data_IF_798758116388
#
_entry.id   IF_798758116388
#
_cell.length_a   1.000
_cell.length_b   1.000
_cell.length_c   1.000
_cell.angle_alpha   90.00
_cell.angle_beta   90.00
_cell.angle_gamma   90.00
#
_symmetry.space_group_name_H-M   'P 1'
#
loop_
_entity.id
_entity.type
_entity.pdbx_description
1 polymer ?
#
# COMPACT_ATOMS: atom_id res chain seq x y z
N UNK A 1 25.18 -7.59 11.43
CA UNK A 1 23.72 -7.44 11.91
C UNK A 1 22.98 -7.35 10.79
N UNK A 2 21.82 -8.45 11.25
CA UNK A 2 20.90 -8.10 10.06
C UNK A 2 19.69 -8.04 10.56
N UNK A 3 18.83 -7.00 9.91
CA UNK A 3 17.58 -6.32 9.79
C UNK A 3 16.59 -6.89 9.24
N UNK A 4 15.36 -7.50 9.31
CA UNK A 4 14.43 -7.60 8.47
C UNK A 4 13.26 -7.50 8.48
N UNK A 5 12.30 -7.10 7.53
CA UNK A 5 11.23 -6.65 7.90
C UNK A 5 10.44 -6.87 6.43
N UNK A 6 9.20 -7.33 5.93
CA UNK A 6 8.27 -7.35 5.25
C UNK A 6 9.03 -7.92 4.02
N UNK A 7 9.69 -8.69 4.16
CA UNK A 7 10.63 -9.76 2.46
C UNK A 7 12.04 -8.47 2.58
N UNK A 8 12.37 -7.60 3.05
CA UNK A 8 13.69 -7.23 2.61
C UNK A 8 14.28 -6.71 4.05
N UNK A 9 15.84 -7.55 3.36
CA UNK A 9 17.19 -7.61 4.43
C UNK A 9 18.19 -6.36 4.54
N UNK A 10 18.11 -6.03 5.24
CA UNK A 10 19.27 -4.70 5.38
C UNK A 10 20.30 -5.04 6.77
N UNK A 11 21.56 -5.35 5.61
CA UNK A 11 22.91 -5.71 6.50
C UNK A 11 23.62 -4.85 6.92
N UNK A 12 24.26 -4.52 8.15
CA UNK A 12 24.77 -3.58 8.55
C UNK A 12 26.41 -3.99 9.21
N UNK A 13 27.63 -3.48 8.99
CA UNK A 13 28.88 -3.91 10.07
C UNK A 13 29.40 -3.14 10.66
N UNK A 14 29.51 -3.18 11.76
CA UNK A 14 30.25 -1.89 12.65
C UNK A 14 31.48 -1.37 12.44
N UNK A 15 31.58 -0.19 12.24
CA UNK A 15 32.51 0.71 11.70
C UNK A 15 32.89 0.18 10.24
N UNK A 16 32.06 -0.12 9.46
CA UNK A 16 31.99 -0.29 7.76
C UNK A 16 30.62 0.83 7.40
N UNK A 17 31.62 1.22 5.88
CA UNK A 17 30.67 2.25 5.65
C UNK A 17 29.63 1.87 4.51
N UNK A 18 29.94 0.51 4.45
CA UNK A 18 29.13 -0.34 3.38
C UNK A 18 27.74 -1.23 4.16
N UNK A 19 27.11 -0.95 3.57
CA UNK A 19 25.76 -2.02 4.13
C UNK A 19 25.29 -2.78 3.13
N UNK A 20 24.45 -3.60 2.84
CA UNK A 20 23.90 -4.64 1.60
C UNK A 20 22.00 -4.09 2.65
N UNK A 21 21.69 -3.81 1.26
CA UNK A 21 20.15 -3.99 0.53
C UNK A 21 19.17 -5.46 -0.26
N UNK A 22 19.09 -6.25 0.47
CA UNK A 22 18.82 -7.23 -0.54
C UNK A 22 19.72 -7.96 -0.88
N UNK A 23 21.07 -8.23 -0.69
CA UNK A 23 22.37 -8.55 -0.95
C UNK A 23 22.92 -7.58 -1.82
N UNK A 24 22.36 -6.00 -2.24
CA UNK A 24 22.64 -5.27 -3.56
C UNK A 24 23.79 -3.94 -2.42
N UNK A 25 24.99 -4.18 -2.51
CA UNK A 25 25.85 -2.66 -1.53
C UNK A 25 25.26 -1.65 -1.94
N UNK A 26 25.03 -0.90 -0.61
CA UNK A 26 24.97 0.66 -0.48
C UNK A 26 26.24 1.25 0.25
N UNK A 27 26.79 2.77 0.42
CA UNK A 27 27.02 3.53 0.79
C UNK A 27 26.37 3.84 2.18
N UNK A 28 26.55 4.16 3.47
CA UNK A 28 26.59 4.76 4.65
C UNK A 28 26.91 6.35 4.35
N UNK A 29 25.91 6.98 5.21
CA UNK A 29 26.74 8.40 5.21
C UNK A 29 26.58 8.66 6.90
N UNK A 30 26.61 7.76 7.67
CA UNK A 30 26.79 7.40 9.04
C UNK A 30 27.47 6.03 9.26
N UNK A 31 28.65 5.35 9.84
CA UNK A 31 28.67 4.39 10.14
C UNK A 31 28.33 3.90 11.38
N UNK A 32 28.13 2.77 11.50
CA UNK A 32 27.17 2.37 13.00
C UNK A 32 28.40 1.69 13.77
N UNK A 33 27.65 2.06 15.20
CA UNK A 33 29.11 2.23 16.13
C UNK A 33 28.84 1.46 17.21
N UNK A 34 29.41 1.64 18.54
CA UNK A 34 29.13 0.92 19.75
C UNK A 34 29.41 2.44 21.05
N UNK A 35 28.06 2.88 21.37
CA UNK A 35 28.21 4.01 21.87
C UNK A 35 29.02 3.33 23.41
N UNK A 36 29.76 4.34 24.09
CA UNK A 36 30.10 4.42 25.42
C UNK A 36 29.32 3.71 26.59
N UNK A 37 28.01 3.43 26.44
CA UNK A 37 27.32 2.71 26.97
C UNK A 37 26.97 1.08 26.31
N UNK A 38 27.42 0.67 25.85
CA UNK A 38 27.77 -0.39 24.96
C UNK A 38 26.35 -0.95 24.47
N UNK A 39 25.89 0.94 23.30
CA UNK A 39 24.94 0.16 22.55
C UNK A 39 24.94 0.26 21.30
N UNK A 40 24.23 -0.60 20.31
CA UNK A 40 24.72 -0.51 18.84
C UNK A 40 23.68 0.86 18.44
N UNK A 41 24.55 1.68 17.91
CA UNK A 41 23.94 3.01 17.14
C UNK A 41 24.19 2.84 15.36
N UNK A 42 22.79 2.72 15.27
CA UNK A 42 22.59 2.63 13.39
C UNK A 42 22.00 3.90 13.09
N UNK A 43 22.45 4.54 11.30
CA UNK A 43 21.99 5.19 10.63
C UNK A 43 20.51 4.73 10.99
N UNK A 44 19.81 5.73 11.59
CA UNK A 44 18.12 5.41 11.78
C UNK A 44 17.22 5.61 10.49
N UNK A 45 17.69 6.74 9.64
CA UNK A 45 17.26 7.49 8.24
C UNK A 45 17.50 5.88 7.39
N UNK A 46 18.47 5.92 7.19
CA UNK A 46 19.18 4.66 6.12
C UNK A 46 18.32 3.87 6.55
N UNK A 47 18.08 3.00 7.86
CA UNK A 47 17.67 1.50 7.90
C UNK A 47 16.16 1.78 7.55
N UNK A 48 15.33 3.11 8.06
CA UNK A 48 14.00 3.14 8.36
C UNK A 48 13.27 3.07 6.65
N UNK A 49 13.93 3.98 5.72
CA UNK A 49 13.91 4.51 4.61
C UNK A 49 13.48 3.01 3.60
N UNK A 50 14.67 2.34 4.39
CA UNK A 50 15.07 1.28 3.18
C UNK A 50 13.94 -0.16 3.75
N UNK A 51 13.35 -0.11 4.89
CA UNK A 51 12.19 -0.75 5.04
C UNK A 51 10.94 -0.38 4.93
N UNK A 52 10.97 0.54 3.74
CA UNK A 52 10.00 1.31 3.38
C UNK A 52 8.96 2.43 4.49
N UNK A 53 9.65 2.73 5.31
CA UNK A 53 8.80 4.06 5.95
C UNK A 53 9.65 5.27 5.42
N UNK A 54 8.94 5.93 5.67
CA UNK A 54 9.22 7.75 5.66
C UNK A 54 9.58 8.28 6.84
N UNK A 55 10.56 9.11 7.09
CA UNK A 55 11.12 10.14 8.31
C UNK A 55 11.06 11.10 7.47
N UNK A 56 10.06 11.96 8.75
CA UNK A 56 10.11 13.38 8.70
C UNK A 56 10.65 13.97 9.96
N UNK A 57 11.55 15.20 9.83
CA UNK A 57 12.13 16.02 11.16
C UNK A 57 11.09 17.30 10.98
N UNK A 58 10.77 17.66 12.27
CA UNK A 58 10.04 18.69 12.90
C UNK A 58 11.04 19.66 13.03
N UNK A 59 12.02 20.59 12.73
CA UNK A 59 13.24 21.61 13.45
C UNK A 59 12.56 22.06 14.66
N UNK A 60 11.47 22.69 14.67
CA UNK A 60 10.79 23.23 15.75
C UNK A 60 10.43 22.83 16.90
N UNK A 61 10.09 21.54 17.02
CA UNK A 61 9.39 20.60 18.16
C UNK A 61 10.39 19.65 18.05
N UNK A 62 11.90 19.48 17.52
CA UNK A 62 12.81 18.60 17.55
C UNK A 62 12.23 17.32 17.65
N UNK A 63 10.96 16.95 16.95
CA UNK A 63 10.41 15.87 16.72
C UNK A 63 10.76 15.22 15.34
N UNK A 64 11.10 13.91 15.45
CA UNK A 64 11.03 12.61 14.30
C UNK A 64 9.63 12.25 14.35
N UNK A 65 9.02 12.59 13.03
CA UNK A 65 8.06 11.05 12.56
C UNK A 65 8.45 10.24 12.00
N UNK A 66 7.85 8.93 12.22
CA UNK A 66 8.40 8.07 11.54
C UNK A 66 7.06 7.19 11.12
N UNK A 67 6.69 6.93 9.88
CA UNK A 67 5.50 6.75 8.71
C UNK A 67 6.04 5.51 8.50
N UNK A 68 5.37 4.23 9.44
CA UNK A 68 5.58 3.27 8.68
C UNK A 68 4.05 2.41 8.18
N UNK A 69 4.56 1.62 6.79
CA UNK A 69 3.01 2.23 6.01
C UNK A 69 3.24 3.15 4.90
N UNK A 70 2.48 2.40 3.74
CA UNK A 70 2.95 3.92 2.08
C UNK A 70 2.90 5.38 3.36
N UNK A 71 4.00 5.91 2.91
CA UNK A 71 4.11 7.03 2.90
C UNK A 71 5.13 7.70 2.27
N UNK A 72 4.99 7.48 0.62
CA UNK A 72 4.78 9.29 -0.09
C UNK A 72 4.06 9.31 -0.98
N UNK A 73 3.33 10.96 -0.95
CA UNK A 73 1.95 11.26 -1.61
C UNK A 73 1.13 10.70 -2.40
N UNK A 74 0.30 9.79 -2.55
CA UNK A 74 -0.40 9.39 -3.15
C UNK A 74 -0.13 7.84 -4.59
N UNK A 75 0.70 7.27 -3.18
CA UNK A 75 0.58 5.57 -3.20
C UNK A 75 -0.50 5.12 -3.04
N UNK A 76 -1.76 5.23 -3.57
CA UNK A 76 -2.66 4.19 -3.25
C UNK A 76 -2.87 2.85 -3.82
N UNK A 77 -3.02 1.85 -3.71
CA UNK A 77 -3.21 0.66 -3.99
C UNK A 77 -4.10 0.79 -5.71
N UNK A 78 -3.32 -0.03 -6.70
CA UNK A 78 -3.95 0.79 -7.86
C UNK A 78 -5.03 -0.55 -7.98
N UNK A 79 -6.24 -0.26 -8.07
CA UNK A 79 -7.35 -0.55 -8.63
C UNK A 79 -7.63 -0.42 -10.13
N UNK A 80 -7.00 0.08 -10.90
CA UNK A 80 -7.34 -0.26 -12.43
C UNK A 80 -7.27 -1.66 -12.98
N UNK A 81 -7.93 -1.81 -13.81
CA UNK A 81 -7.93 -3.22 -14.52
C UNK A 81 -9.72 -3.61 -14.44
N UNK A 82 -9.30 -4.86 -14.81
CA UNK A 82 -10.98 -5.48 -15.05
C UNK A 82 -11.09 -6.94 -13.84
N UNK A 83 -11.80 -7.16 -13.16
CA UNK A 83 -11.99 -7.23 -11.56
C UNK A 83 -13.39 -8.51 -12.27
N UNK A 84 -13.20 -10.04 -11.95
CA UNK A 84 -14.18 -10.75 -11.72
C UNK A 84 -14.43 -11.05 -10.37
N UNK A 85 -15.81 -10.47 -10.03
CA UNK A 85 -16.46 -10.59 -8.87
C UNK A 85 -16.93 -11.97 -8.37
N UNK A 86 -17.12 -12.53 -7.32
CA UNK A 86 -17.83 -13.37 -7.00
C UNK A 86 -19.63 -14.12 -7.37
N UNK A 87 -19.43 -12.99 -7.81
CA UNK A 87 -21.35 -13.14 -8.44
C UNK A 87 -21.35 -13.81 -9.97
N UNK A 88 -19.93 -13.54 -10.20
CA UNK A 88 -19.66 -13.67 -11.73
C UNK A 88 -19.27 -12.42 -12.73
N UNK A 89 -20.02 -11.53 -12.24
CA UNK A 89 -19.98 -10.25 -12.88
C UNK A 89 -18.54 -9.90 -13.25
N UNK A 90 -18.44 -9.12 -14.03
CA UNK A 90 -17.18 -8.12 -14.20
C UNK A 90 -17.32 -6.46 -14.02
N UNK A 91 -16.16 -6.46 -13.22
CA UNK A 91 -16.05 -4.69 -12.48
C UNK A 91 -14.34 -3.86 -13.31
N UNK A 92 -15.23 -3.10 -14.26
CA UNK A 92 -13.82 -2.45 -14.71
C UNK A 92 -13.40 -0.49 -14.03
N UNK A 93 -12.59 -1.09 -13.62
CA UNK A 93 -11.82 -0.14 -13.03
C UNK A 93 -10.93 0.92 -13.64
N UNK A 94 -10.85 2.38 -13.79
CA UNK A 94 -9.96 2.96 -14.36
C UNK A 94 -9.53 4.11 -12.88
N UNK A 95 -8.02 4.16 -12.36
CA UNK A 95 -7.61 5.01 -11.63
C UNK A 95 -6.90 6.15 -12.02
N UNK A 96 -7.78 7.75 -11.13
CA UNK A 96 -6.40 8.78 -11.12
C UNK A 96 -5.88 8.96 -10.09
N UNK A 97 -4.40 8.70 -9.54
CA UNK A 97 -4.18 9.05 -8.12
C UNK A 97 -5.06 8.52 -7.37
N UNK A 98 -5.99 9.01 -6.35
CA UNK A 98 -6.94 8.22 -5.41
C UNK A 98 -8.46 8.36 -6.29
N UNK A 99 -8.81 8.96 -7.19
CA UNK A 99 -10.26 9.05 -7.50
C UNK A 99 -9.92 7.60 -8.56
N UNK A 100 -11.05 6.96 -8.35
CA UNK A 100 -11.32 5.42 -9.00
C UNK A 100 -12.91 6.11 -9.70
N UNK A 101 -12.64 5.21 -10.95
CA UNK A 101 -14.16 5.86 -11.54
C UNK A 101 -13.99 4.25 -12.78
N UNK A 102 -15.35 3.74 -13.17
CA UNK A 102 -15.62 2.34 -13.55
C UNK A 102 -16.96 2.17 -14.16
N UNK A 103 -17.07 0.74 -14.43
CA UNK A 103 -18.28 0.42 -14.75
C UNK A 103 -18.65 -1.12 -14.00
N UNK A 104 -19.94 -1.28 -13.76
CA UNK A 104 -20.23 -3.03 -13.75
C UNK A 104 -21.58 -3.63 -14.10
N UNK A 105 -21.08 -4.92 -14.37
CA UNK A 105 -22.10 -5.40 -14.83
C UNK A 105 -22.22 -5.02 -16.42
N UNK A 106 -21.51 -5.74 -16.91
CA UNK A 106 -21.40 -4.50 -18.59
C UNK A 106 -21.93 -3.37 -18.90
N UNK A 107 -21.31 -2.80 -17.90
CA UNK A 107 -21.93 -1.27 -18.15
C UNK A 107 -23.44 -0.77 -17.66
N UNK A 108 -24.66 -1.41 -17.14
CA UNK A 108 -25.13 -1.57 -16.45
C UNK A 108 -25.40 -0.32 -15.02
N UNK A 109 -24.41 -0.84 -14.57
CA UNK A 109 -24.05 0.31 -13.34
C UNK A 109 -22.77 0.93 -13.31
N UNK A 110 -22.44 2.29 -12.79
CA UNK A 110 -21.33 3.00 -12.69
C UNK A 110 -20.76 2.98 -11.95
N UNK A 111 -19.00 3.09 -11.58
CA UNK A 111 -18.78 2.82 -10.01
C UNK A 111 -17.92 3.72 -10.24
N UNK A 112 -17.72 4.64 -8.68
CA UNK A 112 -16.69 5.69 -8.32
C UNK A 112 -16.67 5.39 -6.97
N UNK A 113 -15.25 5.98 -6.87
CA UNK A 113 -14.98 5.67 -5.56
C UNK A 113 -13.24 6.54 -5.01
N UNK A 114 -13.13 6.62 -3.77
CA UNK A 114 -11.84 7.13 -3.53
C UNK A 114 -10.91 6.11 -2.68
N UNK A 115 -9.46 5.97 -3.41
CA UNK A 115 -8.63 5.14 -2.53
C UNK A 115 -8.02 5.94 -0.93
N UNK A 116 -7.58 5.11 -0.40
CA UNK A 116 -7.22 5.37 0.90
C UNK A 116 -6.21 4.55 1.41
N UNK A 117 -4.80 4.20 0.92
CA UNK A 117 -3.78 3.28 1.06
C UNK A 117 -4.59 2.22 0.29
N UNK A 118 -4.52 1.02 0.79
CA UNK A 118 -5.20 -0.17 0.02
C UNK A 118 -6.73 0.19 0.06
N UNK A 119 -7.31 0.27 0.43
CA UNK A 119 -9.01 0.75 0.90
C UNK A 119 -9.28 1.19 -0.44
N UNK A 120 -10.71 0.80 -1.15
CA UNK A 120 -11.20 1.76 -2.25
C UNK A 120 -12.60 1.54 -1.11
N UNK A 121 -12.57 3.26 -0.75
CA UNK A 121 -14.21 3.24 -0.82
C UNK A 121 -15.14 3.46 -1.78
N UNK A 122 -16.19 3.24 -2.32
CA UNK A 122 -17.16 3.56 -3.33
C UNK A 122 -18.76 3.17 -3.60
N UNK A 123 -19.21 3.54 -4.27
CA UNK A 123 -20.36 3.35 -4.59
C UNK A 123 -21.00 3.02 -6.70
N UNK A 124 -21.51 1.89 -6.49
CA UNK A 124 -22.11 1.23 -7.50
C UNK A 124 -23.44 2.61 -7.84
N UNK A 125 -23.43 2.62 -8.60
CA UNK A 125 -24.76 3.87 -8.99
C UNK A 125 -25.21 3.49 -10.35
N UNK A 126 -26.62 3.93 -10.78
CA UNK A 126 -27.32 4.26 -12.21
C UNK A 126 -28.19 5.76 -11.55
N UNK A 127 -28.81 5.97 -13.04
CA UNK A 127 -29.61 7.09 -12.96
C UNK A 127 -30.91 7.74 -11.22
N UNK A 128 -31.55 5.73 -10.94
CA UNK A 128 -32.29 5.82 -9.70
C UNK A 128 -31.91 5.19 -8.66
N UNK A 129 -30.69 4.81 -8.76
CA UNK A 129 -30.23 3.72 -7.33
C UNK A 129 -28.49 4.21 -7.06
N UNK A 130 -28.35 3.67 -5.87
CA UNK A 130 -26.99 3.45 -6.04
C UNK A 130 -26.15 3.21 -4.42
N UNK A 131 -25.93 2.29 -4.20
CA UNK A 131 -25.06 1.54 -3.11
C UNK A 131 -23.45 1.69 -2.69
N UNK A 132 -23.66 1.84 -2.14
CA UNK A 132 -22.04 1.99 -0.88
C UNK A 132 -21.21 0.76 -1.42
N UNK A 133 -19.83 0.65 -1.36
CA UNK A 133 -19.33 -0.43 -1.04
C UNK A 133 -17.69 -0.04 -0.33
N UNK A 134 -16.81 -1.36 0.45
CA UNK A 134 -15.50 -0.94 0.87
C UNK A 134 -15.10 -2.04 0.44
N UNK A 135 -13.90 -2.21 -0.04
CA UNK A 135 -13.05 -3.52 -0.63
C UNK A 135 -11.18 -2.89 -0.40
N UNK A 136 -10.67 -4.12 0.30
CA UNK A 136 -9.50 -3.88 0.87
C UNK A 136 -8.73 -4.59 -0.38
N UNK A 137 -7.69 -4.07 -1.10
CA UNK A 137 -6.40 -4.80 -1.93
C UNK A 137 -5.66 -5.53 -1.15
N UNK A 138 -5.44 -7.00 -1.73
CA UNK A 138 -4.72 -7.94 -1.33
C UNK A 138 -2.85 -7.08 -1.24
N UNK A 139 -2.16 -8.27 -0.68
CA UNK A 139 -0.62 -7.77 -0.32
C UNK A 139 0.28 -8.03 -2.23
N UNK A 140 -0.42 -8.84 -2.52
CA UNK A 140 -0.03 -9.51 -4.42
C UNK A 140 -1.02 -8.25 -5.23
N UNK A 141 -1.77 -7.32 -4.72
CA UNK A 141 -2.62 -6.25 -6.00
C UNK A 141 -3.15 -7.28 -6.93
N UNK A 142 -3.59 -8.32 -6.31
CA UNK A 142 -4.09 -9.45 -7.77
C UNK A 142 -5.76 -9.80 -6.97
N UNK A 143 -5.91 -9.26 -6.22
CA UNK A 143 -7.61 -9.39 -5.50
C UNK A 143 -7.73 -8.48 -4.34
N UNK A 144 -9.30 -8.37 -4.10
CA UNK A 144 -9.49 -7.53 -2.73
C UNK A 144 -10.92 -8.22 -2.16
N UNK A 145 -10.89 -8.09 -0.89
CA UNK A 145 -12.07 -8.52 -0.22
C UNK A 145 -12.72 -7.39 0.77
N UNK A 146 -13.90 -7.56 0.51
CA UNK A 146 -14.95 -6.31 1.34
C UNK A 146 -16.45 -6.76 1.01
N UNK A 147 -17.09 -4.90 1.27
CA UNK A 147 -18.10 -6.07 1.63
C UNK A 147 -19.23 -4.39 1.11
N UNK A 148 -20.22 -4.69 0.26
CA UNK A 148 -21.18 -3.89 -0.20
C UNK A 148 -22.85 -3.65 0.51
N UNK A 149 -23.43 -2.50 0.34
CA UNK A 149 -24.22 -2.49 1.12
C UNK A 149 -26.05 -2.02 0.51
N UNK A 150 -25.86 -3.23 0.15
CA UNK A 150 -27.91 -2.88 -0.16
C UNK A 150 -29.13 -2.50 0.50
N UNK A 151 -28.52 -3.06 1.77
CA UNK A 151 -29.48 -3.06 2.86
C UNK A 151 -29.14 -2.80 4.01
N UNK A 152 -29.57 -3.34 5.31
CA UNK A 152 -28.52 -3.03 6.43
C UNK A 152 -27.94 -4.36 6.80
N UNK A 153 -28.41 -5.34 6.33
CA UNK A 153 -26.79 -6.43 6.02
C UNK A 153 -26.18 -6.40 5.17
N UNK A 154 -25.09 -6.35 5.02
CA UNK A 154 -24.27 -5.97 3.92
C UNK A 154 -23.98 -7.87 3.88
N UNK A 155 -23.26 -7.56 2.21
CA UNK A 155 -22.72 -9.05 1.53
C UNK A 155 -21.17 -8.82 1.31
N UNK A 156 -20.62 -10.34 1.23
CA UNK A 156 -19.46 -10.39 0.94
C UNK A 156 -19.25 -9.35 -0.75
N UNK A 157 -17.62 -8.68 -0.98
CA UNK A 157 -17.59 -8.46 -2.18
C UNK A 157 -16.51 -8.93 -1.87
N UNK A 158 -16.19 -9.78 -3.01
CA UNK A 158 -14.88 -9.92 -3.90
C UNK A 158 -14.85 -9.89 -4.97
N UNK A 159 -13.07 -9.69 -5.54
CA UNK A 159 -12.63 -9.55 -6.73
C UNK A 159 -11.53 -10.26 -6.89
N UNK A 160 -11.28 -10.98 -8.39
CA UNK A 160 -10.34 -11.38 -8.79
C UNK A 160 -9.39 -10.63 -10.61
N UNK A 161 -8.07 -10.07 -10.04
CA UNK A 161 -7.71 -9.60 -11.46
C UNK A 161 -8.22 -10.83 -12.69
N UNK A 162 -8.81 -10.07 -13.54
CA UNK A 162 -8.50 -10.60 -14.82
C UNK A 162 -7.39 -10.67 -15.84
N UNK A 163 -6.20 -11.63 -15.49
CA UNK A 163 -5.19 -11.33 -16.16
C UNK A 163 -5.07 -11.85 -17.33
N UNK A 164 -5.05 -10.43 -18.42
CA UNK A 164 -5.31 -11.11 -20.11
C UNK A 164 -4.22 -11.99 -20.01
N UNK A 165 -4.70 -12.97 -20.60
CA UNK A 165 -3.70 -14.20 -21.48
C UNK A 165 -3.34 -13.44 -23.24
N UNK A 166 -2.16 -12.54 -22.84
CA UNK A 166 -1.10 -12.41 -24.11
C UNK A 166 -0.95 -13.60 -24.99
#
# INVERSE_FOLDING_TARGET
MTISCQGTSVELWIGNEEAKINGQKKILEVVPFVSETGRTMLPLRFVIENLGAQVAWDGTDKRITITYGEGDGDQVADFSGTWLLNNGCLMELTQSGSQVSGTYDQGSWMVSGTVTGNVLEGQFYSDTEGYRFVVTMSNDGKSFDGLEYYSDTPWELHGEEVTGSN
#
